data_IF_828306283521
#
_entry.id   IF_828306283521
#
_cell.length_a   1.000
_cell.length_b   1.000
_cell.length_c   1.000
_cell.angle_alpha   90.00
_cell.angle_beta   90.00
_cell.angle_gamma   90.00
#
_symmetry.space_group_name_H-M   'P 1'
#
loop_
_entity.id
_entity.type
_entity.pdbx_description
1 polymer ?
#
# COMPACT_ATOMS: atom_id res chain seq x y z
N UNK A 1 -16.90 51.33 -4.41
CA UNK A 1 -15.71 50.61 -4.56
C UNK A 1 -15.61 48.83 -5.50
N UNK A 2 -15.72 48.61 -6.86
CA UNK A 2 -15.86 47.09 -7.47
C UNK A 2 -14.81 46.68 -7.00
N UNK A 3 -14.17 45.57 -6.32
CA UNK A 3 -12.89 45.39 -6.00
C UNK A 3 -12.72 44.46 -7.28
N UNK A 4 -11.80 44.40 -8.62
CA UNK A 4 -11.78 43.80 -9.78
C UNK A 4 -10.31 42.53 -8.90
N UNK A 5 -11.30 40.94 -8.57
CA UNK A 5 -9.89 40.09 -8.71
C UNK A 5 -9.78 40.09 -10.24
N UNK A 6 -7.78 40.44 -9.77
CA UNK A 6 -7.41 39.91 -10.82
C UNK A 6 -6.71 38.29 -10.21
N UNK A 7 -7.64 37.44 -11.40
CA UNK A 7 -7.37 36.21 -11.11
C UNK A 7 -5.67 35.77 -12.21
N UNK A 8 -4.59 35.70 -11.01
CA UNK A 8 -3.60 35.40 -11.64
C UNK A 8 -3.59 33.93 -11.93
N UNK A 9 -3.54 33.38 -13.53
CA UNK A 9 -3.54 32.13 -13.73
C UNK A 9 -1.99 32.23 -13.71
N UNK A 10 -1.21 31.11 -12.45
CA UNK A 10 -0.44 30.77 -12.59
C UNK A 10 0.19 29.39 -13.84
N UNK A 11 0.74 30.39 -15.00
CA UNK A 11 0.56 28.92 -15.78
C UNK A 11 2.01 27.69 -14.88
N UNK A 12 1.75 26.79 -14.67
CA UNK A 12 2.31 25.74 -13.82
C UNK A 12 3.22 25.36 -15.36
N UNK A 13 4.59 25.74 -15.58
CA UNK A 13 5.22 25.03 -16.47
C UNK A 13 5.56 23.52 -16.27
N UNK A 14 4.91 22.67 -17.24
CA UNK A 14 5.05 21.41 -17.49
C UNK A 14 5.94 20.63 -18.85
N UNK A 15 7.26 20.71 -18.25
CA UNK A 15 7.57 19.73 -19.61
C UNK A 15 7.20 18.27 -19.54
N UNK A 16 7.11 17.44 -20.12
CA UNK A 16 7.23 16.39 -20.45
C UNK A 16 8.54 16.02 -21.05
N UNK A 17 9.03 14.31 -20.27
CA UNK A 17 10.66 14.10 -20.62
C UNK A 17 10.53 12.83 -21.50
N UNK A 18 10.91 12.93 -22.86
CA UNK A 18 10.90 11.83 -23.48
C UNK A 18 12.00 10.82 -23.46
N UNK A 19 12.95 11.62 -22.77
CA UNK A 19 14.53 10.96 -22.18
C UNK A 19 13.85 9.83 -20.94
N UNK A 20 14.22 8.42 -20.85
CA UNK A 20 14.43 7.61 -19.67
C UNK A 20 15.18 8.23 -18.35
N UNK A 21 14.89 8.36 -17.70
CA UNK A 21 15.18 9.08 -16.70
C UNK A 21 15.29 7.79 -15.15
N UNK A 22 15.92 8.04 -15.13
CA UNK A 22 16.88 7.27 -13.86
C UNK A 22 16.07 7.68 -12.71
N UNK A 23 15.20 6.99 -11.49
CA UNK A 23 14.98 7.16 -9.93
C UNK A 23 15.90 6.91 -9.68
N UNK A 24 16.13 7.80 -8.29
CA UNK A 24 17.25 7.84 -7.65
C UNK A 24 17.19 8.40 -6.25
N UNK A 25 17.65 8.33 -4.91
CA UNK A 25 18.01 9.00 -4.28
C UNK A 25 19.51 9.28 -4.01
N UNK A 26 20.02 10.39 -3.54
CA UNK A 26 21.29 11.00 -3.05
C UNK A 26 21.19 10.83 -1.39
N UNK A 27 21.40 9.61 -0.79
CA UNK A 27 21.49 9.38 0.81
C UNK A 27 22.73 9.66 1.54
N UNK A 28 22.77 10.11 2.53
CA UNK A 28 24.09 10.16 3.28
C UNK A 28 24.01 9.33 4.89
N UNK A 29 24.70 8.97 5.46
CA UNK A 29 24.57 8.58 6.85
C UNK A 29 24.05 9.49 8.00
N UNK A 30 22.78 9.60 8.30
CA UNK A 30 22.46 10.17 9.29
C UNK A 30 21.41 10.98 8.39
N UNK A 31 20.83 10.78 7.26
CA UNK A 31 19.61 11.47 6.55
C UNK A 31 18.54 11.45 7.23
N UNK A 32 17.81 11.96 7.85
CA UNK A 32 16.53 11.81 8.18
C UNK A 32 15.31 12.06 7.53
N UNK A 33 14.18 11.88 6.94
CA UNK A 33 12.89 12.11 6.11
C UNK A 33 11.49 11.44 7.23
N UNK A 34 10.58 12.23 7.77
CA UNK A 34 9.31 12.31 7.89
C UNK A 34 8.40 12.73 7.29
N UNK A 35 7.68 11.69 7.17
CA UNK A 35 6.35 11.46 6.34
C UNK A 35 4.88 11.78 7.31
N UNK A 36 4.18 12.13 7.00
CA UNK A 36 2.50 12.23 7.37
C UNK A 36 1.63 11.15 6.24
N UNK A 37 1.12 10.07 6.80
CA UNK A 37 0.48 9.39 5.91
C UNK A 37 -1.06 9.38 6.28
N UNK A 38 -1.97 9.70 5.16
CA UNK A 38 -3.46 9.84 5.29
C UNK A 38 -3.72 8.42 4.20
N UNK A 39 -4.75 7.72 4.30
CA UNK A 39 -5.32 6.59 3.65
C UNK A 39 -6.50 6.49 4.14
N UNK A 40 -7.72 6.96 3.04
CA UNK A 40 -9.11 6.94 3.03
C UNK A 40 -9.65 5.61 2.68
N UNK A 41 -10.76 5.26 2.59
CA UNK A 41 -11.23 3.90 2.40
C UNK A 41 -12.70 4.68 2.39
N UNK A 42 -13.72 4.69 1.56
CA UNK A 42 -15.14 4.76 1.71
C UNK A 42 -15.49 3.33 0.63
N UNK A 43 -16.40 2.73 1.36
CA UNK A 43 -17.34 1.17 0.90
C UNK A 43 -18.85 1.78 0.81
N UNK A 44 -18.99 1.41 -0.45
CA UNK A 44 -20.51 1.20 -0.37
C UNK A 44 -20.43 -0.51 0.08
N UNK A 45 -21.13 -1.12 0.79
CA UNK A 45 -21.33 -2.46 0.94
C UNK A 45 -22.49 -3.08 0.10
N UNK A 46 -22.26 -4.32 -0.52
CA UNK A 46 -23.52 -5.02 -1.38
C UNK A 46 -25.23 -5.04 -1.01
N UNK A 47 -25.76 -5.01 -1.67
CA UNK A 47 -26.99 -5.11 -1.37
C UNK A 47 -27.77 -4.23 -0.74
N UNK A 48 -26.91 -2.80 -0.66
CA UNK A 48 -27.76 -1.59 0.23
C UNK A 48 -27.51 -1.74 1.93
N UNK A 49 -26.15 -2.57 1.94
CA UNK A 49 -26.09 -2.57 3.70
C UNK A 49 -25.37 -1.56 3.71
N UNK A 50 -25.45 -0.40 3.47
CA UNK A 50 -25.00 1.17 3.56
C UNK A 50 -23.68 1.12 3.48
N UNK A 51 -22.98 2.33 4.17
CA UNK A 51 -21.96 2.65 3.46
C UNK A 51 -20.53 2.81 4.85
N UNK A 52 -19.47 2.36 4.70
CA UNK A 52 -18.53 2.44 5.82
C UNK A 52 -17.33 3.41 5.10
N UNK A 53 -16.86 4.55 6.33
CA UNK A 53 -15.73 5.45 5.59
C UNK A 53 -14.57 5.06 7.04
N UNK A 54 -13.97 4.77 6.53
CA UNK A 54 -11.99 4.65 7.20
C UNK A 54 -11.24 5.59 6.84
N UNK A 55 -10.84 6.39 7.69
CA UNK A 55 -9.35 7.04 8.09
C UNK A 55 -8.44 6.52 8.46
N UNK A 56 -7.14 6.08 7.92
CA UNK A 56 -6.18 5.74 8.93
C UNK A 56 -4.86 6.84 8.83
N UNK A 57 -4.13 7.78 9.56
CA UNK A 57 -3.33 8.53 9.89
C UNK A 57 -2.49 7.82 10.62
N UNK A 58 -0.70 7.81 9.86
CA UNK A 58 0.42 7.60 11.21
C UNK A 58 1.79 8.41 10.01
N UNK A 59 2.76 8.75 10.83
CA UNK A 59 4.37 9.14 10.82
C UNK A 59 4.85 8.06 10.34
N UNK A 60 5.63 8.10 8.96
CA UNK A 60 6.31 7.25 9.01
C UNK A 60 8.33 8.16 8.86
N UNK A 61 8.83 7.76 9.67
CA UNK A 61 10.15 7.89 9.79
C UNK A 61 10.99 6.79 8.29
N UNK A 62 12.10 7.59 7.98
CA UNK A 62 12.86 6.88 7.17
C UNK A 62 14.31 7.60 7.66
N UNK A 63 14.90 6.61 8.11
CA UNK A 63 16.36 6.94 8.93
C UNK A 63 17.67 6.16 8.00
N UNK A 64 18.51 6.76 7.61
CA UNK A 64 20.32 6.27 6.73
C UNK A 64 20.66 6.50 7.61
N UNK A 65 21.00 4.26 8.00
CA UNK A 65 21.96 4.17 9.29
C UNK A 65 23.49 3.92 8.76
N UNK A 66 23.18 3.71 7.53
CA UNK A 66 24.64 3.61 6.79
C UNK A 66 24.63 3.78 5.02
N UNK A 67 25.72 4.70 4.59
CA UNK A 67 25.45 4.80 3.18
C UNK A 67 27.35 4.46 2.88
N UNK A 68 26.61 3.49 1.87
CA UNK A 68 28.26 3.01 0.92
C UNK A 68 28.06 3.50 -0.89
N UNK A 69 29.52 3.15 -1.34
CA UNK A 69 28.97 3.01 -3.18
C UNK A 69 28.21 2.39 -3.66
N UNK A 70 27.90 1.43 -2.70
CA UNK A 70 27.08 0.00 -3.13
C UNK A 70 25.41 0.25 -2.84
N UNK A 71 25.43 0.54 -1.76
CA UNK A 71 23.99 1.65 -1.33
C UNK A 71 24.04 1.67 0.14
N UNK A 72 22.68 1.41 0.91
CA UNK A 72 21.93 2.02 1.52
C UNK A 72 21.92 1.10 2.81
N UNK A 73 21.65 1.45 3.99
CA UNK A 73 20.97 0.84 4.95
C UNK A 73 20.00 1.58 5.63
N UNK A 74 18.47 1.83 5.62
CA UNK A 74 17.57 2.65 5.85
C UNK A 74 16.72 1.67 6.58
N UNK A 75 16.27 2.46 7.75
CA UNK A 75 15.34 1.86 8.81
C UNK A 75 14.04 3.26 8.41
N UNK A 76 12.60 2.06 8.24
CA UNK A 76 11.97 2.59 8.37
C UNK A 76 11.09 2.36 9.66
N UNK A 77 10.02 3.62 9.99
CA UNK A 77 9.62 3.67 11.71
C UNK A 77 8.29 4.36 11.20
N UNK A 78 6.99 3.28 11.67
CA UNK A 78 5.97 3.91 11.42
C UNK A 78 5.39 4.00 12.89
N UNK A 79 4.65 5.23 12.73
CA UNK A 79 4.05 5.57 14.30
C UNK A 79 2.79 6.23 14.14
N UNK A 80 2.22 6.35 15.77
CA UNK A 80 1.22 7.28 16.07
C UNK A 80 -0.22 6.73 14.93
N UNK A 81 -0.50 5.43 14.68
CA UNK A 81 -1.61 4.78 13.90
C UNK A 81 -2.57 4.87 14.92
N UNK A 82 -3.56 6.00 14.05
CA UNK A 82 -5.09 5.98 14.05
C UNK A 82 -5.80 6.17 12.64
N UNK A 83 -6.87 5.12 13.71
CA UNK A 83 -8.17 4.61 12.79
C UNK A 83 -8.99 5.60 13.34
N UNK A 84 -9.94 6.66 12.38
CA UNK A 84 -10.97 7.05 12.60
C UNK A 84 -12.39 6.16 11.44
N UNK A 85 -13.20 6.15 12.45
CA UNK A 85 -14.38 5.13 11.61
C UNK A 85 -14.65 3.91 11.87
N UNK A 86 -15.09 3.03 11.45
CA UNK A 86 -15.40 1.20 11.74
C UNK A 86 -14.34 0.80 12.03
N UNK A 87 -13.37 0.55 12.93
CA UNK A 87 -11.98 -0.42 13.15
C UNK A 87 -12.68 -1.90 12.63
N UNK A 88 -13.69 -2.73 12.85
CA UNK A 88 -13.85 -3.79 11.95
C UNK A 88 -13.63 -3.90 10.56
N UNK A 89 -14.54 -2.28 9.98
CA UNK A 89 -14.19 -2.57 8.56
C UNK A 89 -12.72 -1.68 8.17
N UNK A 90 -12.26 -1.30 8.88
CA UNK A 90 -10.40 -0.83 8.49
C UNK A 90 -10.09 -2.48 8.69
N UNK A 91 -10.14 -3.25 9.98
CA UNK A 91 -9.51 -4.48 9.33
C UNK A 91 -10.04 -5.27 8.48
N UNK A 92 -10.90 -5.26 7.90
CA UNK A 92 -11.11 -5.76 6.48
C UNK A 92 -10.90 -5.08 5.18
N UNK A 93 -11.02 -3.78 5.14
CA UNK A 93 -10.56 -3.15 3.99
C UNK A 93 -9.07 -2.53 3.78
N UNK A 94 -8.55 -2.96 5.20
CA UNK A 94 -7.24 -1.52 5.33
C UNK A 94 -5.84 -2.46 5.15
N UNK A 95 -4.45 -2.43 4.47
CA UNK A 95 -3.49 -2.89 4.76
C UNK A 95 -3.39 -4.56 5.65
N UNK A 96 -3.06 -5.29 5.18
CA UNK A 96 -2.96 -6.27 5.87
C UNK A 96 -1.65 -6.78 7.25
N UNK A 97 -0.21 -5.86 6.08
CA UNK A 97 0.33 -6.40 6.60
C UNK A 97 0.93 -4.64 7.84
N UNK A 98 0.67 -3.14 6.89
CA UNK A 98 1.00 -2.10 8.02
C UNK A 98 0.16 -2.13 9.29
N UNK A 99 -1.05 -2.72 9.63
CA UNK A 99 -1.56 -2.39 10.88
C UNK A 99 -0.64 -2.76 11.50
N UNK A 100 0.30 -3.57 11.26
CA UNK A 100 1.03 -4.25 12.50
C UNK A 100 2.94 -3.90 12.32
N UNK A 101 2.85 -2.93 11.92
CA UNK A 101 4.33 -1.90 11.75
C UNK A 101 3.68 -1.02 12.56
N UNK A 102 3.20 -0.84 13.55
CA UNK A 102 3.08 0.68 14.29
C UNK A 102 4.34 0.57 15.46
N UNK A 103 5.05 1.03 15.69
CA UNK A 103 6.28 1.31 16.70
C UNK A 103 7.33 -0.02 16.17
N UNK A 104 6.89 -0.98 15.21
CA UNK A 104 8.12 -1.88 14.84
C UNK A 104 9.34 -1.05 13.61
N UNK A 105 10.39 -1.33 14.12
CA UNK A 105 11.63 -0.59 13.03
C UNK A 105 12.51 -1.72 11.95
N UNK A 106 11.64 -1.19 10.70
CA UNK A 106 11.65 -2.29 9.70
C UNK A 106 13.57 -1.65 8.87
N UNK A 107 14.48 -2.26 8.95
CA UNK A 107 15.94 -2.13 8.61
C UNK A 107 16.16 -2.59 7.25
N UNK A 108 16.21 -2.27 6.01
CA UNK A 108 16.43 -2.54 4.87
C UNK A 108 17.60 -2.35 4.39
N UNK A 109 18.12 -3.04 3.27
CA UNK A 109 19.39 -2.88 2.64
C UNK A 109 18.54 -2.70 1.48
N UNK A 110 19.52 -1.50 0.32
CA UNK A 110 19.44 -0.78 -0.90
C UNK A 110 20.75 -1.43 -1.44
N UNK A 111 20.03 -1.07 -3.17
CA UNK A 111 21.24 -0.82 -3.88
C UNK A 111 21.68 0.80 -4.15
N UNK A 112 22.73 1.21 -4.96
CA UNK A 112 23.12 2.47 -4.43
C UNK A 112 22.24 3.36 -5.37
N UNK A 113 21.00 3.18 -5.89
CA UNK A 113 19.61 4.00 -6.45
C UNK A 113 18.58 4.12 -5.82
N UNK A 114 18.69 2.84 -4.43
CA UNK A 114 17.55 3.15 -3.38
C UNK A 114 16.50 2.05 -3.74
N UNK A 115 16.95 1.27 -4.42
CA UNK A 115 15.76 0.34 -4.63
C UNK A 115 16.16 -1.05 -3.42
N UNK A 116 15.12 -1.05 -3.03
CA UNK A 116 15.15 -2.16 -1.49
C UNK A 116 15.44 -3.51 -2.28
N UNK A 117 16.23 -4.09 -1.25
CA UNK A 117 16.93 -5.20 -1.74
C UNK A 117 16.41 -6.44 -0.59
N UNK A 118 16.47 -6.20 0.67
CA UNK A 118 16.73 -7.21 1.79
C UNK A 118 15.77 -6.68 2.75
N UNK A 119 15.58 -7.62 3.54
CA UNK A 119 15.12 -6.64 5.04
C UNK A 119 16.08 -7.86 6.07
N UNK A 120 17.10 -6.53 6.57
CA UNK A 120 18.63 -6.85 7.31
C UNK A 120 17.77 -7.72 9.18
N UNK A 121 16.95 -7.07 9.61
CA UNK A 121 16.27 -7.36 11.05
C UNK A 121 14.88 -7.90 10.71
N UNK A 122 14.75 -9.14 9.86
CA UNK A 122 13.38 -10.17 9.71
C UNK A 122 12.84 -11.05 10.66
N UNK A 123 13.59 -11.27 11.54
CA UNK A 123 12.99 -11.96 12.99
C UNK A 123 12.74 -11.53 14.05
N UNK A 124 13.35 -9.73 13.94
CA UNK A 124 12.74 -8.81 15.00
C UNK A 124 11.63 -8.15 14.66
N UNK A 125 11.22 -8.25 13.27
CA UNK A 125 10.58 -7.71 12.67
C UNK A 125 9.02 -8.02 12.76
N UNK A 126 9.49 -9.53 12.35
CA UNK A 126 8.57 -10.72 12.66
C UNK A 126 7.48 -11.01 13.90
N UNK A 127 8.90 -11.03 14.83
CA UNK A 127 8.42 -11.40 16.36
C UNK A 127 7.67 -9.78 17.14
N UNK A 128 7.75 -8.88 16.56
CA UNK A 128 7.46 -7.65 17.22
C UNK A 128 5.39 -7.46 16.63
N UNK A 129 5.87 -7.92 15.01
CA UNK A 129 4.31 -7.62 14.34
C UNK A 129 3.73 -8.73 14.78
N UNK A 130 4.25 -10.18 15.38
CA UNK A 130 3.19 -11.05 15.76
C UNK A 130 2.82 -10.93 16.84
N UNK A 131 3.79 -10.62 17.93
CA UNK A 131 2.91 -9.86 19.38
C UNK A 131 1.78 -9.07 19.20
N UNK A 132 1.90 -7.89 17.96
CA UNK A 132 0.78 -6.87 18.03
C UNK A 132 -0.46 -7.77 17.30
N UNK A 133 -0.15 -8.78 16.74
CA UNK A 133 -1.39 -9.46 15.75
C UNK A 133 -2.06 -10.33 16.55
N UNK A 134 -1.26 -10.91 17.44
CA UNK A 134 -1.39 -12.10 18.84
C UNK A 134 -2.67 -11.47 19.25
N UNK A 135 -2.19 -10.24 19.92
CA UNK A 135 -2.87 -9.34 21.23
C UNK A 135 -4.32 -8.59 20.45
N UNK A 136 -4.39 -8.22 19.09
CA UNK A 136 -5.47 -8.02 18.27
C UNK A 136 -6.38 -8.85 18.25
N UNK A 137 -5.87 -10.16 17.76
CA UNK A 137 -6.73 -11.84 17.37
C UNK A 137 -7.48 -11.77 18.99
N UNK A 138 -6.68 -11.96 20.25
CA UNK A 138 -7.05 -12.64 21.19
C UNK A 138 -8.15 -11.15 21.81
N UNK A 139 -8.12 -9.93 21.02
CA UNK A 139 -9.32 -9.21 21.94
C UNK A 139 -10.43 -9.04 20.82
N UNK A 140 -9.90 -10.01 20.06
CA UNK A 140 -11.60 -10.33 18.56
C UNK A 140 -12.24 -11.10 19.37
N UNK A 141 -11.52 -12.35 19.33
CA UNK A 141 -11.90 -13.63 20.08
C UNK A 141 -12.91 -13.41 21.39
N UNK A 142 -12.18 -12.34 22.09
CA UNK A 142 -12.71 -12.07 23.67
C UNK A 142 -14.12 -11.62 23.39
N UNK A 143 -14.28 -10.78 22.31
CA UNK A 143 -15.27 -9.41 21.91
C UNK A 143 -16.43 -10.26 21.09
N UNK A 144 -15.91 -11.24 20.51
CA UNK A 144 -16.85 -11.81 19.46
C UNK A 144 -16.38 -13.54 19.83
N UNK A 145 -16.87 -14.14 20.70
CA UNK A 145 -16.61 -15.44 20.68
C UNK A 145 -17.00 -16.52 19.79
N UNK A 146 -18.25 -16.22 18.95
CA UNK A 146 -18.72 -17.40 18.12
C UNK A 146 -17.62 -17.04 16.69
N UNK A 147 -16.97 -16.67 16.64
CA UNK A 147 -16.20 -16.22 15.37
C UNK A 147 -15.08 -17.88 15.56
N UNK A 148 -14.49 -18.31 16.63
CA UNK A 148 -14.40 -19.45 16.81
C UNK A 148 -14.69 -20.73 15.79
N UNK A 149 -15.48 -20.64 15.98
CA UNK A 149 -16.77 -21.78 15.17
C UNK A 149 -16.70 -21.72 13.41
N UNK A 150 -16.06 -20.49 12.84
CA UNK A 150 -15.91 -20.11 11.77
C UNK A 150 -14.53 -19.96 11.54
N UNK A 151 -13.89 -19.49 11.88
CA UNK A 151 -11.92 -19.07 12.02
C UNK A 151 -11.86 -19.70 13.39
N UNK A 152 -11.25 -20.90 13.19
CA UNK A 152 -10.63 -21.24 14.71
C UNK A 152 -8.93 -20.23 15.03
N UNK A 153 -8.92 -19.87 16.25
CA UNK A 153 -8.18 -18.93 16.89
C UNK A 153 -6.55 -19.04 16.25
N UNK A 154 -6.34 -21.10 16.52
CA UNK A 154 -4.96 -21.21 16.02
C UNK A 154 -5.03 -21.28 14.38
N UNK A 155 -5.52 -21.43 13.54
CA UNK A 155 -5.69 -21.61 12.55
C UNK A 155 -5.41 -20.09 11.67
N UNK A 156 -6.09 -18.86 12.98
CA UNK A 156 -6.04 -17.51 12.50
C UNK A 156 -4.41 -16.87 12.64
N UNK A 157 -4.15 -17.38 14.00
CA UNK A 157 -2.47 -17.36 14.06
C UNK A 157 -1.44 -17.99 13.39
N UNK A 158 -1.82 -19.71 12.64
CA UNK A 158 -0.67 -20.09 11.59
C UNK A 158 -0.99 -19.45 10.42
N UNK A 159 -1.86 -18.90 9.89
CA UNK A 159 -2.18 -17.55 8.90
C UNK A 159 -1.10 -16.91 8.96
N UNK A 160 -0.84 -16.09 10.05
CA UNK A 160 0.25 -15.21 9.75
C UNK A 160 1.32 -15.33 9.64
N UNK A 161 2.11 -16.94 10.14
CA UNK A 161 3.40 -17.19 9.53
C UNK A 161 3.00 -17.12 7.40
N UNK A 162 2.21 -17.26 6.74
CA UNK A 162 2.72 -16.97 5.54
C UNK A 162 2.30 -15.38 5.42
N UNK A 163 1.58 -15.07 6.24
CA UNK A 163 1.61 -13.44 5.49
C UNK A 163 3.04 -12.46 6.04
N UNK A 164 3.45 -13.06 6.77
CA UNK A 164 4.51 -12.27 7.51
C UNK A 164 6.12 -12.91 6.84
N UNK A 165 6.30 -13.67 6.13
CA UNK A 165 7.12 -14.01 4.89
C UNK A 165 8.46 -12.55 4.99
N UNK A 166 9.55 -13.09 4.61
CA UNK A 166 10.51 -12.29 4.04
C UNK A 166 10.02 -11.47 2.87
N UNK A 167 9.45 -12.35 2.17
CA UNK A 167 9.14 -12.08 0.59
C UNK A 167 7.92 -10.94 0.27
N UNK A 168 6.84 -11.32 1.82
CA UNK A 168 5.62 -10.80 1.58
C UNK A 168 5.53 -9.33 2.41
N UNK A 169 6.65 -8.88 3.20
CA UNK A 169 7.23 -8.05 3.91
C UNK A 169 7.90 -7.32 2.91
N UNK A 170 8.89 -7.52 2.39
CA UNK A 170 9.38 -6.74 1.15
C UNK A 170 8.54 -6.61 -0.09
N UNK A 171 7.98 -7.44 -0.17
CA UNK A 171 7.12 -6.57 -1.42
C UNK A 171 5.92 -5.90 -1.37
N UNK A 172 5.62 -5.25 0.37
CA UNK A 172 4.77 -4.81 0.99
C UNK A 172 5.29 -3.64 0.65
N UNK A 173 6.66 -3.36 1.19
CA UNK A 173 7.57 -1.79 1.30
C UNK A 173 7.72 -1.84 -0.04
N UNK A 174 7.99 -2.84 -1.14
CA UNK A 174 8.65 -2.12 -2.48
C UNK A 174 7.24 -1.61 -3.11
N UNK A 175 5.99 -2.06 -2.93
CA UNK A 175 5.07 -1.44 -3.66
C UNK A 175 4.32 -0.34 -2.79
N UNK A 176 4.58 0.35 -1.78
CA UNK A 176 3.86 1.14 -0.61
C UNK A 176 4.62 2.01 -0.31
N UNK A 177 5.84 2.08 -0.08
CA UNK A 177 6.62 2.94 0.75
C UNK A 177 6.85 4.18 -0.68
N UNK A 178 7.64 4.85 0.06
CA UNK A 178 8.07 5.78 -0.37
C UNK A 178 9.43 5.65 -1.44
N UNK A 179 9.73 4.43 -1.39
CA UNK A 179 10.76 3.63 -1.92
C UNK A 179 10.09 2.72 -3.66
N UNK A 180 9.47 3.31 -3.48
CA UNK A 180 8.89 1.94 -4.37
C UNK A 180 9.05 2.59 -5.89
N UNK A 181 9.36 3.91 -6.43
CA UNK A 181 9.95 4.12 -7.73
C UNK A 181 11.66 4.09 -7.84
N UNK A 182 12.44 3.98 -6.47
CA UNK A 182 13.89 3.91 -6.73
C UNK A 182 14.36 2.92 -7.03
N UNK A 183 15.67 3.21 -8.52
CA UNK A 183 16.40 2.46 -9.38
C UNK A 183 15.57 1.99 -10.24
N UNK A 184 14.47 2.15 -10.46
CA UNK A 184 13.29 2.10 -12.46
C UNK A 184 14.13 3.59 -13.00
N UNK A 185 14.14 2.90 -14.37
CA UNK A 185 14.58 3.62 -15.30
C UNK A 185 13.01 4.17 -16.15
N UNK A 186 12.28 4.98 -16.12
CA UNK A 186 11.50 5.21 -16.82
C UNK A 186 11.63 6.56 -17.66
N UNK A 187 10.68 6.00 -18.50
CA UNK A 187 9.74 7.35 -19.49
C UNK A 187 8.60 6.84 -20.02
N UNK A 188 8.23 8.28 -20.40
CA UNK A 188 6.51 8.58 -21.08
C UNK A 188 6.21 7.51 -21.78
N UNK A 189 5.03 6.56 -21.60
CA UNK A 189 4.64 5.59 -22.00
C UNK A 189 5.07 4.27 -21.67
N UNK A 190 6.04 4.22 -20.73
CA UNK A 190 6.28 2.85 -20.06
C UNK A 190 5.57 2.02 -19.32
N UNK A 191 5.41 0.85 -19.65
CA UNK A 191 4.37 -0.31 -18.92
C UNK A 191 5.19 -0.98 -17.94
N UNK A 192 4.48 -1.39 -17.07
CA UNK A 192 4.91 -3.17 -16.72
C UNK A 192 3.52 -3.06 -15.77
N UNK A 193 3.53 -5.01 -15.46
CA UNK A 193 2.53 -6.17 -15.09
C UNK A 193 3.29 -5.90 -13.52
N UNK A 194 2.42 -5.55 -12.76
CA UNK A 194 2.85 -5.75 -11.18
C UNK A 194 1.53 -6.11 -10.47
N UNK A 195 1.98 -6.29 -8.89
CA UNK A 195 1.09 -6.42 -8.32
C UNK A 195 0.31 -5.85 -7.71
N UNK A 196 -0.39 -5.24 -6.84
CA UNK A 196 -0.70 -4.22 -5.95
C UNK A 196 -1.79 -4.73 -4.96
N UNK A 197 -1.40 -5.54 -3.97
CA UNK A 197 -1.98 -6.38 -2.48
C UNK A 197 -2.86 -7.15 -2.98
N UNK A 198 -2.58 -8.52 -3.67
CA UNK A 198 -2.60 -9.45 -4.33
C UNK A 198 -3.26 -9.24 -5.91
N UNK A 199 -3.60 -8.52 -6.17
CA UNK A 199 -4.15 -7.95 -7.41
C UNK A 199 -3.25 -7.72 -8.51
N UNK A 200 -3.13 -8.29 -9.51
CA UNK A 200 -2.31 -7.93 -10.89
C UNK A 200 -3.18 -7.13 -11.66
N UNK A 201 -1.87 -5.76 -12.17
CA UNK A 201 -2.12 -4.59 -12.28
C UNK A 201 -1.42 -4.28 -13.91
N UNK A 202 -2.12 -4.07 -14.49
CA UNK A 202 -1.33 -2.70 -15.30
C UNK A 202 -0.74 -1.80 -15.65
N UNK A 203 0.35 -1.23 -15.04
CA UNK A 203 0.65 0.13 -15.04
C UNK A 203 1.26 1.02 -16.08
N UNK A 204 1.18 1.97 -16.63
CA UNK A 204 1.55 2.93 -17.70
C UNK A 204 2.39 4.48 -16.58
N UNK A 205 2.78 4.68 -17.10
CA UNK A 205 3.96 5.61 -16.51
C UNK A 205 3.97 6.90 -17.42
N UNK A 206 3.83 7.90 -16.97
CA UNK A 206 4.32 9.65 -17.75
C UNK A 206 4.89 10.29 -16.37
N UNK A 207 6.35 10.61 -17.22
CA UNK A 207 7.42 11.35 -16.77
C UNK A 207 7.66 12.87 -16.89
N UNK A 208 7.57 13.42 -16.33
CA UNK A 208 7.81 14.60 -16.40
C UNK A 208 8.47 15.84 -15.93
N UNK A 209 8.70 17.31 -15.73
CA UNK A 209 9.09 18.07 -15.04
C UNK A 209 8.28 18.98 -14.11
N UNK A 210 7.58 19.29 -13.21
CA UNK A 210 6.68 20.68 -12.57
C UNK A 210 6.80 21.62 -11.99
N UNK A 211 6.92 22.40 -12.06
CA UNK A 211 7.79 23.07 -11.28
C UNK A 211 9.34 23.23 -10.55
N UNK A 212 9.80 22.74 -11.80
CA UNK A 212 11.44 22.30 -11.70
C UNK A 212 11.81 20.37 -10.49
N UNK A 213 10.12 19.86 -10.24
CA UNK A 213 10.34 18.29 -9.54
C UNK A 213 10.01 17.90 -10.73
N UNK A 214 10.95 16.72 -10.36
CA UNK A 214 10.53 15.57 -11.40
C UNK A 214 8.94 14.50 -10.85
N UNK A 215 8.30 14.61 -11.68
CA UNK A 215 7.00 13.83 -11.40
C UNK A 215 6.63 12.44 -12.40
N UNK A 216 6.11 11.89 -11.35
CA UNK A 216 5.65 10.37 -12.04
C UNK A 216 4.63 10.13 -12.13
N UNK A 217 3.58 10.04 -13.04
CA UNK A 217 2.42 9.69 -12.60
C UNK A 217 2.27 8.20 -13.12
N UNK A 218 1.61 7.76 -12.01
CA UNK A 218 1.44 5.73 -12.73
C UNK A 218 -0.02 6.00 -12.41
N UNK A 219 -0.23 5.33 -13.08
CA UNK A 219 -1.75 5.03 -13.83
C UNK A 219 -1.92 3.41 -14.07
N UNK A 220 -2.68 2.99 -13.06
CA UNK A 220 -2.69 1.34 -12.95
C UNK A 220 -3.81 0.51 -12.79
N UNK A 221 -4.15 -0.44 -14.18
CA UNK A 221 -5.45 -1.02 -14.26
C UNK A 221 -5.51 -2.54 -13.54
N UNK A 222 -6.70 -3.12 -13.49
CA UNK A 222 -6.21 -4.54 -12.84
C UNK A 222 -6.94 -5.34 -14.33
N UNK A 223 -6.01 -6.55 -14.74
CA UNK A 223 -6.35 -7.18 -15.42
C UNK A 223 -5.90 -9.06 -14.92
N UNK A 224 -6.83 -8.78 -13.98
CA UNK A 224 -6.80 -10.97 -13.36
C UNK A 224 -7.85 -11.14 -14.47
N UNK A 225 -7.50 -12.56 -15.10
CA UNK A 225 -8.75 -13.34 -15.60
C UNK A 225 -9.83 -13.74 -14.04
N UNK A 226 -10.57 -14.47 -15.25
CA UNK A 226 -11.50 -14.95 -13.70
C UNK A 226 -10.69 -16.37 -12.94
N UNK A 227 -9.67 -16.89 -13.51
CA UNK A 227 -9.38 -18.18 -12.35
C UNK A 227 -8.47 -17.70 -11.75
N UNK A 228 -7.87 -16.34 -12.06
CA UNK A 228 -6.46 -15.28 -10.92
C UNK A 228 -7.70 -15.06 -10.19
N UNK A 229 -9.31 -14.56 -10.37
CA UNK A 229 -9.97 -13.80 -9.56
C UNK A 229 -9.71 -14.52 -8.50
N UNK A 230 -10.32 -16.37 -9.16
CA UNK A 230 -11.15 -16.99 -8.06
C UNK A 230 -9.99 -17.71 -7.26
N UNK A 231 -8.81 -17.65 -7.60
CA UNK A 231 -7.81 -18.11 -7.01
C UNK A 231 -7.32 -16.83 -5.73
N UNK A 232 -7.50 -15.46 -5.80
CA UNK A 232 -7.17 -14.56 -5.34
C UNK A 232 -8.06 -14.36 -3.77
N UNK A 233 -9.47 -15.02 -4.24
CA UNK A 233 -10.38 -14.95 -3.21
C UNK A 233 -10.04 -16.10 -1.92
N UNK A 234 -10.28 -17.23 -3.10
CA UNK A 234 -9.54 -18.42 -1.77
C UNK A 234 -8.50 -18.06 -0.95
N UNK A 235 -7.48 -17.45 -1.70
CA UNK A 235 -6.25 -17.15 -1.16
C UNK A 235 -6.39 -16.21 0.14
N UNK A 236 -7.32 -15.38 0.00
CA UNK A 236 -7.73 -14.38 1.13
C UNK A 236 -8.71 -14.80 2.12
N UNK A 237 -9.58 -16.12 1.97
CA UNK A 237 -10.12 -16.63 3.11
C UNK A 237 -9.41 -17.25 3.66
N UNK A 238 -8.30 -18.35 3.10
CA UNK A 238 -7.48 -19.15 4.04
C UNK A 238 -6.06 -18.47 4.88
N UNK A 239 -6.04 -16.52 3.99
CA UNK A 239 -5.18 -15.81 5.39
C UNK A 239 -6.29 -15.38 5.93
N UNK A 240 -7.33 -15.32 6.24
CA UNK A 240 -8.39 -15.09 7.25
C UNK A 240 -8.15 -16.20 8.06
N UNK A 241 -7.47 -17.20 7.83
CA UNK A 241 -7.79 -18.79 8.80
C UNK A 241 -9.09 -19.51 8.20
N UNK A 242 -9.65 -19.41 7.06
CA UNK A 242 -10.99 -20.16 6.70
C UNK A 242 -10.78 -21.46 6.86
N UNK A 243 -11.28 -22.34 6.75
CA UNK A 243 -11.10 -23.76 6.39
C UNK A 243 -11.23 -24.20 5.08
N UNK A 244 -10.95 -25.34 4.69
CA UNK A 244 -11.03 -25.45 3.31
C UNK A 244 -12.34 -25.91 2.86
N UNK A 245 -13.16 -26.31 4.03
CA UNK A 245 -14.72 -26.64 3.89
C UNK A 245 -15.50 -25.15 2.97
N UNK A 246 -15.14 -23.65 3.42
CA UNK A 246 -15.50 -22.57 3.44
C UNK A 246 -14.90 -22.26 1.95
N UNK A 247 -13.28 -22.60 1.73
CA UNK A 247 -13.50 -22.27 0.39
C UNK A 247 -13.53 -23.00 -0.71
N UNK A 248 -13.80 -24.68 -0.75
CA UNK A 248 -14.52 -25.73 -1.10
C UNK A 248 -16.25 -24.90 -1.43
N UNK A 249 -17.04 -24.74 -0.77
CA UNK A 249 -17.70 -24.00 -0.79
C UNK A 249 -18.16 -22.71 -1.88
N UNK A 250 -16.94 -21.90 -1.31
CA UNK A 250 -16.91 -20.53 -2.35
C UNK A 250 -16.72 -21.51 -3.78
N UNK A 251 -15.75 -22.22 -4.06
CA UNK A 251 -15.73 -22.89 -5.48
C UNK A 251 -16.67 -23.25 -5.93
N UNK A 252 -17.68 -24.10 -5.16
CA UNK A 252 -19.25 -24.59 -5.46
C UNK A 252 -19.53 -23.68 -5.81
N UNK A 253 -20.43 -22.98 -5.48
CA UNK A 253 -21.02 -21.71 -5.50
C UNK A 253 -20.25 -20.65 -6.33
N UNK A 254 -19.36 -20.58 -7.04
CA UNK A 254 -18.45 -19.87 -8.07
C UNK A 254 -19.32 -19.29 -9.05
N UNK A 255 -20.41 -19.93 -9.45
CA UNK A 255 -20.99 -20.34 -10.78
C UNK A 255 -22.33 -18.85 -10.59
N UNK A 256 -22.70 -19.05 -9.11
CA UNK A 256 -23.68 -18.35 -8.81
C UNK A 256 -23.08 -16.76 -8.41
N UNK A 257 -22.12 -16.50 -7.60
CA UNK A 257 -21.28 -15.38 -7.71
C UNK A 257 -20.87 -14.33 -9.10
N UNK A 258 -20.52 -15.77 -9.90
CA UNK A 258 -20.21 -15.12 -11.32
C UNK A 258 -22.07 -14.20 -11.92
N UNK A 259 -22.93 -14.77 -11.62
CA UNK A 259 -24.67 -14.36 -11.96
C UNK A 259 -24.42 -13.08 -11.00
N UNK A 260 -24.68 -13.46 -9.95
CA UNK A 260 -24.57 -11.85 -8.76
C UNK A 260 -23.21 -10.72 -9.32
N UNK A 261 -22.40 -10.72 -10.11
CA UNK A 261 -21.59 -10.26 -10.98
C UNK A 261 -20.58 -9.88 -9.56
N UNK A 262 -20.27 -10.48 -8.79
CA UNK A 262 -19.34 -10.43 -7.63
C UNK A 262 -17.87 -12.15 -8.44
N UNK A 263 -17.84 -12.40 -9.50
CA UNK A 263 -16.80 -12.85 -9.46
C UNK A 263 -15.40 -12.26 -10.59
N UNK A 264 -15.53 -11.11 -9.98
CA UNK A 264 -14.55 -9.92 -10.97
C UNK A 264 -14.28 -9.09 -9.95
N UNK A 265 -12.85 -8.72 -10.11
CA UNK A 265 -12.21 -7.22 -9.37
C UNK A 265 -11.71 -6.31 -10.75
N UNK A 266 -12.33 -5.12 -10.39
CA UNK A 266 -12.00 -4.37 -11.15
C UNK A 266 -11.16 -3.24 -10.11
N UNK A 267 -10.07 -2.58 -11.33
CA UNK A 267 -9.53 -1.34 -10.46
C UNK A 267 -8.76 -0.87 -11.40
N UNK A 268 -9.29 0.90 -10.90
CA UNK A 268 -8.63 1.88 -11.70
C UNK A 268 -7.43 2.70 -10.81
N UNK A 269 -6.56 2.95 -10.67
CA UNK A 269 -5.92 3.92 -9.91
C UNK A 269 -4.81 4.77 -10.68
N UNK A 270 -4.71 5.68 -10.05
CA UNK A 270 -3.73 7.13 -10.82
C UNK A 270 -2.53 7.68 -9.11
N UNK A 271 -1.40 7.30 -9.48
CA UNK A 271 -0.53 7.80 -8.34
C UNK A 271 0.43 9.04 -8.74
N UNK A 272 0.17 9.90 -8.48
CA UNK A 272 1.65 10.64 -8.78
C UNK A 272 2.02 10.71 -7.80
N UNK A 273 3.78 11.17 -7.83
CA UNK A 273 4.82 11.20 -7.10
C UNK A 273 5.65 12.41 -7.81
N UNK A 274 5.76 13.02 -6.43
CA UNK A 274 6.51 14.14 -6.55
C UNK A 274 7.93 14.16 -6.06
N UNK A 275 9.36 14.35 -6.51
CA UNK A 275 10.82 14.24 -6.01
C UNK A 275 11.02 15.52 -5.45
N UNK A 276 11.59 15.89 -4.41
CA UNK A 276 12.83 16.99 -4.45
C UNK A 276 14.01 16.95 -5.09
N UNK A 277 14.84 18.09 -5.32
CA UNK A 277 15.73 18.37 -6.07
C UNK A 277 16.77 17.28 -5.17
N UNK A 278 17.12 16.65 -3.86
CA UNK A 278 17.79 15.93 -3.37
C UNK A 278 17.31 14.43 -3.94
N UNK A 279 16.54 13.98 -4.22
CA UNK A 279 15.77 12.86 -4.69
C UNK A 279 15.01 12.29 -3.59
N UNK A 280 14.61 12.91 -2.78
CA UNK A 280 13.61 12.24 -1.33
C UNK A 280 12.49 12.64 -2.34
N UNK A 281 11.63 11.84 -2.20
CA UNK A 281 9.89 11.98 -2.33
C UNK A 281 9.47 12.89 -1.74
N UNK A 282 8.74 14.03 -2.41
CA UNK A 282 8.52 15.29 -1.27
C UNK A 282 6.95 14.59 -0.79
N UNK A 283 6.18 14.40 -2.06
CA UNK A 283 4.53 14.11 -1.78
C UNK A 283 4.50 12.60 -3.14
N UNK A 284 3.40 11.67 -1.98
CA UNK A 284 2.25 10.95 -3.20
C UNK A 284 1.21 11.04 -2.80
N UNK A 285 0.17 11.23 -4.11
CA UNK A 285 -1.22 11.21 -3.71
C UNK A 285 -1.60 10.05 -5.03
N UNK A 286 -2.47 9.39 -4.35
CA UNK A 286 -3.15 8.26 -4.79
C UNK A 286 -4.58 8.63 -4.83
N UNK A 287 -5.29 8.45 -6.20
CA UNK A 287 -6.85 8.08 -5.81
C UNK A 287 -7.15 6.63 -6.87
N UNK A 288 -8.22 6.08 -6.54
CA UNK A 288 -8.35 4.77 -7.53
C UNK A 288 -9.64 4.49 -6.85
N UNK A 289 -10.21 3.68 -7.76
CA UNK A 289 -11.44 3.32 -7.79
C UNK A 289 -11.68 1.34 -7.89
N UNK A 290 -12.33 0.97 -6.73
CA UNK A 290 -12.15 -0.74 -7.02
C UNK A 290 -13.73 -1.03 -7.38
N UNK A 291 -14.07 -2.18 -7.37
CA UNK A 291 -15.01 -2.79 -7.36
C UNK A 291 -14.80 -4.22 -7.13
N UNK A 292 -15.02 -5.30 -6.26
CA UNK A 292 -15.07 -6.57 -5.49
C UNK A 292 -16.06 -7.05 -4.93
N UNK A 293 -16.37 -7.95 -5.13
CA UNK A 293 -17.64 -9.21 -4.42
C UNK A 293 -18.81 -8.39 -4.44
N UNK A 294 -19.22 -7.28 -5.16
CA UNK A 294 -20.72 -6.51 -5.66
C UNK A 294 -20.10 -5.54 -4.50
N UNK A 295 -18.82 -4.80 -3.65
CA UNK A 295 -18.21 -3.88 -2.91
C UNK A 295 -17.69 -2.70 -3.78
N UNK A 296 -18.18 -1.57 -4.03
CA UNK A 296 -17.26 -0.53 -4.39
C UNK A 296 -16.88 0.34 -3.45
N UNK A 297 -15.33 0.54 -3.75
CA UNK A 297 -14.14 1.13 -3.22
C UNK A 297 -13.98 2.51 -3.50
N UNK A 298 -13.85 3.57 -3.14
CA UNK A 298 -12.89 4.65 -3.29
C UNK A 298 -11.40 4.62 -2.01
N UNK A 299 -10.75 4.70 -2.70
CA UNK A 299 -9.44 4.61 -1.87
C UNK A 299 -8.24 5.83 -2.75
N UNK A 300 -8.12 6.33 -1.13
CA UNK A 300 -6.90 7.14 -1.85
C UNK A 300 -6.36 7.65 -0.60
N UNK A 301 -4.91 7.86 -0.50
CA UNK A 301 -3.69 7.59 -0.28
C UNK A 301 -2.78 9.03 -0.36
N UNK A 302 -2.80 9.84 0.15
CA UNK A 302 -1.77 10.96 0.42
C UNK A 302 -0.98 11.04 1.76
N UNK A 303 1.21 10.73 1.03
CA UNK A 303 1.92 11.02 2.16
C UNK A 303 2.34 12.19 1.86
N UNK A 304 2.90 13.28 2.42
CA UNK A 304 3.54 14.03 2.69
C UNK A 304 4.72 14.54 3.45
N UNK A 305 5.85 14.59 2.72
CA UNK A 305 7.11 15.34 3.56
C UNK A 305 7.26 16.05 4.22
N UNK A 306 7.11 16.06 5.47
CA UNK A 306 7.04 17.42 6.42
C UNK A 306 8.44 17.75 7.08
N UNK A 307 9.29 17.00 7.10
CA UNK A 307 10.72 17.69 7.72
C UNK A 307 11.93 16.59 7.00
N UNK A 308 12.89 16.69 6.13
CA UNK A 308 14.12 16.16 5.84
C UNK A 308 15.35 16.76 6.54
N UNK A 309 16.23 15.85 7.01
CA UNK A 309 17.72 16.71 7.95
C UNK A 309 18.88 15.99 7.38
N UNK A 310 19.19 17.04 6.94
CA UNK A 310 20.40 16.47 5.89
C UNK A 310 21.82 16.46 6.56
#
# INVERSE_FOLDING_TARGET
MKKTLITFALLLTVTVLNAQTLIKVNLKKGDKAVYENVNTVNVALPMGAGNQNIKITNTTTVEVKDATADGFKVEFLTKDSKIEGNEEAAQQFGDQLSRYLDGVPALFQTDKNGCLQKLLNYEEVVGKMSKVAITQIDSMYKKNPKIEEMAPKAKVIMALNDLFTEKNIMENFKNKSVFQLYGKTLKTGDKEDKEIQGIKVNTTYDVSNVLGMLTVVAKSKANMTENETKAFFISNLKKMGMGEEISSQFEQNWGQLKAMGMASIDMNDTTTYHFTKSGWVNDVVSSGKMKMMGMQMDLNTSVKLVSDMH
#
